data_IF_693055911287
#
_entry.id   IF_693055911287
#
_cell.length_a   1.000
_cell.length_b   1.000
_cell.length_c   1.000
_cell.angle_alpha   90.00
_cell.angle_beta   90.00
_cell.angle_gamma   90.00
#
_symmetry.space_group_name_H-M   'P 1'
#
loop_
_entity.id
_entity.type
_entity.pdbx_description
1 polymer ?
#
# COMPACT_ATOMS: atom_id res chain seq x y z
N UNK A 1 -2.89 -4.96 8.84
CA UNK A 1 -3.71 -5.77 7.97
C UNK A 1 -4.16 -7.09 7.98
N UNK A 2 -4.88 -7.95 9.15
CA UNK A 2 -4.70 -9.12 8.92
C UNK A 2 -5.23 -9.74 7.72
N UNK A 3 -3.52 -10.15 7.58
CA UNK A 3 -3.90 -11.30 6.61
C UNK A 3 -3.01 -10.91 5.10
N UNK A 4 -2.15 -10.23 5.06
CA UNK A 4 -1.77 -9.54 3.70
C UNK A 4 -0.60 -8.89 3.79
N UNK A 5 0.06 -8.37 2.70
CA UNK A 5 1.70 -8.12 2.93
C UNK A 5 1.39 -6.35 2.57
N UNK A 6 0.57 -6.00 2.74
CA UNK A 6 -0.32 -4.58 3.11
C UNK A 6 0.12 -3.70 4.49
N UNK A 7 1.08 -2.86 4.23
CA UNK A 7 1.24 -2.56 5.83
C UNK A 7 0.82 -1.00 6.08
N UNK A 8 0.22 0.15 6.70
CA UNK A 8 -0.09 1.13 6.95
C UNK A 8 1.19 1.85 7.99
N UNK A 9 1.09 3.13 7.57
CA UNK A 9 2.44 4.28 7.88
C UNK A 9 1.13 4.80 8.05
N UNK A 10 1.05 4.99 10.07
CA UNK A 10 0.03 5.65 10.52
C UNK A 10 1.18 7.62 10.68
N UNK A 11 0.00 8.44 10.34
CA UNK A 11 1.09 10.24 10.88
C UNK A 11 0.30 10.96 11.20
N UNK A 12 -0.75 11.06 12.17
CA UNK A 12 -1.51 11.73 12.79
C UNK A 12 -2.91 11.36 11.84
N UNK A 13 -3.75 12.50 11.37
CA UNK A 13 -4.49 12.08 10.71
C UNK A 13 -4.86 11.26 9.13
N UNK A 14 -3.59 11.33 8.86
CA UNK A 14 -2.70 10.58 7.86
C UNK A 14 -2.41 8.83 7.66
N UNK A 15 -3.25 8.08 6.38
CA UNK A 15 -2.79 6.80 6.37
C UNK A 15 -2.17 6.50 5.53
N UNK A 16 -1.12 6.11 5.14
CA UNK A 16 -0.57 5.87 4.19
C UNK A 16 -0.24 4.05 3.54
N UNK A 17 -0.65 3.85 3.20
CA UNK A 17 -0.64 1.67 2.78
C UNK A 17 0.78 1.53 2.02
N UNK A 18 1.31 0.71 2.76
CA UNK A 18 2.56 0.55 2.06
C UNK A 18 3.16 -0.87 1.99
N UNK A 19 3.99 -1.04 1.44
CA UNK A 19 4.37 -2.70 0.92
C UNK A 19 5.86 -2.88 1.05
N UNK A 20 6.43 -3.97 1.23
CA UNK A 20 8.04 -4.03 1.00
C UNK A 20 7.76 -4.79 -0.35
N UNK A 21 9.31 -4.28 -1.21
CA UNK A 21 9.89 -4.23 -2.25
C UNK A 21 11.21 -5.11 -2.08
N UNK A 22 11.34 -5.88 -2.95
CA UNK A 22 12.77 -6.79 -2.82
C UNK A 22 13.72 -5.88 -3.08
N UNK A 23 15.13 -5.59 -2.48
CA UNK A 23 16.05 -4.60 -2.13
C UNK A 23 15.83 -3.92 -0.72
N UNK A 24 14.96 -4.10 -0.07
CA UNK A 24 14.71 -3.39 1.63
C UNK A 24 14.01 -2.21 0.97
N UNK A 25 13.31 -1.83 0.29
CA UNK A 25 12.23 -0.70 -0.04
C UNK A 25 11.36 -0.51 0.24
N UNK A 26 10.49 0.14 0.94
CA UNK A 26 9.12 0.40 1.49
C UNK A 26 8.61 1.41 0.28
N UNK A 27 7.50 0.81 -0.38
CA UNK A 27 6.85 1.63 -1.26
C UNK A 27 5.60 2.05 -0.62
N UNK A 28 5.28 3.33 -0.89
CA UNK A 28 3.68 4.20 -0.80
C UNK A 28 2.99 4.20 -1.05
N UNK A 29 1.92 3.42 -1.52
CA UNK A 29 1.17 3.36 -2.82
C UNK A 29 -0.25 4.88 -2.98
N UNK A 30 -0.67 5.07 -1.73
CA UNK A 30 -1.09 6.21 -1.88
C UNK A 30 -1.25 7.28 -0.43
N UNK A 31 -1.75 8.30 -0.19
CA UNK A 31 -1.91 8.99 0.63
C UNK A 31 -3.46 9.02 0.87
N UNK A 32 -4.18 8.50 2.43
CA UNK A 32 -5.48 8.60 2.86
C UNK A 32 -5.35 9.45 3.98
N UNK A 33 -6.40 10.49 3.88
CA UNK A 33 -6.87 11.40 5.20
C UNK A 33 -7.92 10.75 5.92
N UNK A 34 -8.03 10.09 7.57
CA UNK A 34 -8.50 9.45 8.24
C UNK A 34 -9.85 9.40 8.56
N UNK A 35 -11.09 9.22 7.66
CA UNK A 35 -12.31 9.32 7.45
C UNK A 35 -13.20 8.77 8.09
N UNK A 36 -12.39 7.52 8.61
CA UNK A 36 -12.99 6.36 9.42
C UNK A 36 -11.70 5.82 10.19
N UNK A 37 -12.25 4.93 11.39
CA UNK A 37 -11.39 4.41 12.06
C UNK A 37 -10.82 3.29 11.03
N UNK A 38 -11.06 2.50 10.34
CA UNK A 38 -11.08 1.30 9.72
C UNK A 38 -10.51 1.96 8.01
N UNK A 39 -9.56 1.32 7.63
CA UNK A 39 -9.36 1.59 6.19
C UNK A 39 -10.86 0.87 5.25
N UNK A 40 -11.57 1.49 4.51
CA UNK A 40 -12.59 0.96 3.51
C UNK A 40 -12.09 0.10 2.75
N UNK A 41 -12.38 -1.12 2.59
CA UNK A 41 -12.14 -1.77 1.78
C UNK A 41 -11.83 -1.96 -0.04
N UNK A 42 -12.42 -0.73 -0.77
CA UNK A 42 -11.84 0.18 -1.67
C UNK A 42 -10.33 0.21 -1.52
N UNK A 43 -10.23 1.00 -0.38
CA UNK A 43 -9.05 1.76 -0.51
C UNK A 43 -7.94 0.38 -0.23
N UNK A 44 -7.98 -0.64 0.21
CA UNK A 44 -7.29 -2.00 0.39
C UNK A 44 -7.03 -2.40 -1.10
N UNK A 45 -8.42 -2.74 -1.80
CA UNK A 45 -8.14 -3.09 -3.27
C UNK A 45 -7.69 -2.19 -4.67
N UNK A 46 -7.59 -0.85 -3.83
CA UNK A 46 -6.79 -0.49 -5.15
C UNK A 46 -5.23 -0.29 -4.37
N UNK A 47 -4.69 -0.20 -3.44
CA UNK A 47 -3.41 -0.80 -2.69
C UNK A 47 -2.99 -2.10 -3.44
N UNK A 48 -3.33 -2.92 -3.15
CA UNK A 48 -3.42 -4.10 -4.41
C UNK A 48 -3.02 -4.12 -5.64
N UNK A 49 -4.11 -3.42 -6.24
CA UNK A 49 -3.84 -3.14 -7.85
C UNK A 49 -2.33 -2.30 -8.44
N UNK A 50 -2.30 -1.23 -7.18
CA UNK A 50 -0.93 -0.71 -6.96
C UNK A 50 0.43 -1.06 -7.33
N UNK A 51 0.18 -2.37 -6.15
CA UNK A 51 1.01 -3.46 -5.75
C UNK A 51 1.25 -4.36 -6.81
N UNK A 52 0.05 -4.63 -7.28
CA UNK A 52 0.17 -5.64 -8.43
C UNK A 52 0.57 -4.90 -9.93
N UNK A 53 0.59 -3.95 -10.33
CA UNK A 53 0.90 -2.70 -11.36
C UNK A 53 2.22 -2.65 -11.53
N UNK A 54 3.03 -2.14 -9.46
CA UNK A 54 4.41 -2.15 -9.63
C UNK A 54 5.02 -3.38 -10.15
N UNK A 55 5.27 -4.46 -9.64
CA UNK A 55 5.48 -5.52 -9.40
C UNK A 55 5.68 -6.30 -11.14
N UNK A 56 4.25 -6.10 -11.95
CA UNK A 56 4.24 -6.34 -13.23
C UNK A 56 5.63 -5.02 -13.92
N UNK A 57 5.97 -4.41 -13.51
CA UNK A 57 6.55 -3.29 -14.13
C UNK A 57 8.15 -3.57 -13.88
N UNK A 58 8.23 -4.05 -12.85
CA UNK A 58 9.61 -4.20 -12.68
C UNK A 58 10.02 -5.67 -12.93
N UNK A 59 9.09 -6.47 -12.80
CA UNK A 59 9.85 -7.91 -13.65
C UNK A 59 9.57 -7.55 -15.44
N UNK A 60 9.77 -6.56 -16.04
CA UNK A 60 9.49 -6.15 -17.13
C UNK A 60 11.02 -5.30 -17.39
N UNK A 61 11.63 -4.94 -16.12
CA UNK A 61 12.65 -4.63 -16.38
C UNK A 61 14.20 -4.93 -15.66
N UNK A 62 14.00 -6.11 -15.37
CA UNK A 62 15.09 -6.85 -15.03
C UNK A 62 15.18 -8.26 -16.02
#
# INVERSE_FOLDING_TARGET
>A
MEGTDLYEFKCFQIRLPCFFSPGGRVLLTHGLNKKADKLRPSEIKTAKQIKADFERRVKSHG
#
